data_IF_089821809834
#
_entry.id   IF_089821809834
#
_cell.length_a   1.000
_cell.length_b   1.000
_cell.length_c   1.000
_cell.angle_alpha   90.00
_cell.angle_beta   90.00
_cell.angle_gamma   90.00
#
_symmetry.space_group_name_H-M   'P 1'
#
loop_
_entity.id
_entity.type
_entity.pdbx_description
1 polymer ?
#
# COMPACT_ATOMS: atom_id res chain seq x y z
N UNK A 1 19.82 -1.44 -9.52
CA UNK A 1 18.69 -0.51 -8.70
C UNK A 1 19.08 0.78 -9.13
N UNK A 2 17.90 1.72 -9.25
CA UNK A 2 17.62 3.14 -9.70
C UNK A 2 16.93 3.47 -8.79
N UNK A 3 16.92 4.93 -7.66
CA UNK A 3 15.87 5.08 -6.86
C UNK A 3 15.36 6.86 -7.81
N UNK A 4 14.02 7.19 -7.92
CA UNK A 4 13.21 7.94 -8.94
C UNK A 4 12.18 8.61 -8.00
N UNK A 5 11.45 9.60 -8.20
CA UNK A 5 10.77 10.68 -7.47
C UNK A 5 9.68 9.27 -8.55
N UNK A 6 8.25 9.51 -7.06
CA UNK A 6 6.90 8.67 -7.45
C UNK A 6 6.71 9.29 -9.09
N UNK A 7 5.81 8.42 -10.03
CA UNK A 7 4.64 9.01 -10.73
C UNK A 7 3.54 8.35 -10.55
N UNK A 8 1.96 9.03 -10.87
CA UNK A 8 1.04 8.43 -10.66
C UNK A 8 0.69 7.06 -10.83
N UNK A 9 1.52 6.66 -12.22
CA UNK A 9 1.26 5.04 -13.02
C UNK A 9 2.18 4.12 -12.14
N UNK A 10 2.59 4.32 -10.68
CA UNK A 10 2.78 3.92 -9.69
C UNK A 10 2.10 3.10 -8.67
N UNK A 11 0.96 4.15 -8.58
CA UNK A 11 0.38 4.08 -7.66
C UNK A 11 -0.28 2.61 -7.29
N UNK A 12 -0.73 1.76 -8.40
CA UNK A 12 -1.13 0.22 -8.07
C UNK A 12 0.08 -0.53 -7.66
N UNK A 13 1.11 -0.62 -8.09
CA UNK A 13 2.45 -1.58 -8.09
C UNK A 13 2.83 -1.37 -6.34
N UNK A 14 2.91 0.12 -5.66
CA UNK A 14 3.11 0.47 -4.61
C UNK A 14 1.65 -0.01 -3.48
N UNK A 15 0.79 0.10 -4.13
CA UNK A 15 -0.53 -0.36 -2.91
C UNK A 15 -0.30 -1.95 -3.18
N UNK A 16 -0.19 -3.05 -4.23
CA UNK A 16 0.23 -4.02 -3.95
C UNK A 16 1.12 -4.53 -3.37
N UNK A 17 2.51 -4.01 -3.36
CA UNK A 17 3.71 -4.38 -2.64
C UNK A 17 3.39 -3.82 -0.74
N UNK A 18 2.76 -2.76 -0.68
CA UNK A 18 2.35 -2.67 0.61
C UNK A 18 1.39 -3.76 1.40
N UNK A 19 0.69 -3.74 1.00
CA UNK A 19 -0.47 -4.92 1.19
C UNK A 19 -0.12 -6.18 1.67
N UNK A 20 1.20 -6.66 0.24
CA UNK A 20 2.04 -8.01 0.36
C UNK A 20 2.67 -7.98 1.73
N UNK A 21 3.74 -7.02 1.91
CA UNK A 21 4.64 -6.74 2.75
C UNK A 21 4.07 -7.02 4.11
N UNK A 22 2.40 -6.74 4.55
CA UNK A 22 2.03 -6.24 5.57
C UNK A 22 0.91 -7.30 6.07
N UNK A 23 0.90 -8.42 5.14
CA UNK A 23 0.07 -9.85 5.36
C UNK A 23 1.41 -10.43 6.54
N UNK A 24 -0.01 -11.65 7.22
CA UNK A 24 0.41 -11.96 8.14
C UNK A 24 0.78 -10.94 9.84
N UNK A 25 1.04 -9.80 9.61
CA UNK A 25 1.56 -8.88 10.40
C UNK A 25 0.85 -7.15 10.48
N UNK A 26 -0.33 -7.14 9.60
CA UNK A 26 -1.30 -6.51 9.55
C UNK A 26 -1.94 -6.19 11.08
N UNK A 27 -2.41 -5.27 12.01
CA UNK A 27 -3.34 -5.34 12.98
C UNK A 27 -4.96 -5.36 12.33
N UNK A 28 -4.75 -4.73 11.24
CA UNK A 28 -6.11 -4.48 10.23
C UNK A 28 -6.68 -5.77 9.54
N UNK A 29 -5.67 -6.69 9.73
CA UNK A 29 -6.08 -8.06 9.54
C UNK A 29 -6.16 -9.30 10.27
N UNK A 30 -5.42 -8.73 11.66
CA UNK A 30 -5.65 -9.72 12.62
C UNK A 30 -6.87 -9.69 13.48
N UNK A 31 -7.32 -8.01 13.62
CA UNK A 31 -8.90 -7.80 13.53
C UNK A 31 -9.74 -8.51 12.64
N UNK A 32 -9.53 -8.48 11.34
CA UNK A 32 -10.61 -8.96 10.59
C UNK A 32 -10.83 -10.33 10.66
N UNK A 33 -9.48 -11.04 11.19
CA UNK A 33 -9.76 -12.53 10.96
C UNK A 33 -10.40 -13.11 12.36
N UNK A 34 -10.23 -12.06 13.74
CA UNK A 34 -10.75 -12.41 15.02
C UNK A 34 -12.67 -11.78 14.54
N UNK A 35 -12.85 -11.08 14.05
CA UNK A 35 -14.20 -9.83 14.08
C UNK A 35 -15.06 -9.94 12.14
N UNK A 36 -14.19 -10.70 11.50
CA UNK A 36 -14.83 -10.32 10.05
C UNK A 36 -14.39 -9.31 9.77
N UNK A 37 -14.92 -8.61 8.32
CA UNK A 37 -14.71 -7.66 7.64
C UNK A 37 -15.77 -6.43 8.11
N UNK A 38 -14.70 -5.18 8.21
CA UNK A 38 -15.09 -4.11 9.22
C UNK A 38 -15.89 -3.20 8.12
N UNK A 39 -17.49 -2.85 8.20
CA UNK A 39 -17.38 -2.06 7.55
C UNK A 39 -17.93 -2.19 5.78
N UNK A 40 -17.91 -3.15 5.43
CA UNK A 40 -18.12 -3.69 4.27
C UNK A 40 -17.00 -3.78 3.52
N UNK A 41 -15.73 -3.38 4.17
CA UNK A 41 -14.10 -3.54 3.30
C UNK A 41 -13.47 -4.78 4.31
N UNK A 42 -12.42 -5.12 3.27
CA UNK A 42 -11.35 -5.82 4.13
C UNK A 42 -9.85 -5.09 4.93
N UNK A 43 -9.17 -5.35 4.90
CA UNK A 43 -8.35 -5.14 5.34
C UNK A 43 -7.00 -4.25 4.51
N UNK A 44 -7.28 -5.16 3.36
CA UNK A 44 -6.12 -4.84 1.81
C UNK A 44 -7.00 -3.34 1.57
N UNK A 45 -8.27 -3.64 1.69
CA UNK A 45 -8.39 -1.88 1.06
C UNK A 45 -8.15 -0.79 1.57
N UNK A 46 -8.46 -1.03 3.55
CA UNK A 46 -7.84 -0.45 4.13
C UNK A 46 -6.53 0.00 4.15
N UNK A 47 -5.56 -1.23 4.02
CA UNK A 47 -4.00 -0.87 3.99
C UNK A 47 -3.64 -0.24 2.80
N UNK A 48 -4.30 0.00 1.49
CA UNK A 48 -4.10 0.42 0.41
C UNK A 48 -4.67 1.70 0.18
N UNK A 49 -5.56 1.89 0.50
CA UNK A 49 -6.20 3.42 0.97
C UNK A 49 -5.36 4.32 1.32
N UNK A 50 -4.27 3.87 2.57
CA UNK A 50 -3.47 4.68 3.24
C UNK A 50 -2.23 4.80 2.33
N UNK A 51 -1.93 4.20 1.31
CA UNK A 51 -0.92 4.59 0.53
C UNK A 51 -1.51 5.77 -0.18
N UNK A 52 -2.61 5.36 -0.99
CA UNK A 52 -3.54 6.63 -1.97
C UNK A 52 -3.57 7.86 -1.09
N UNK A 53 -4.15 7.69 0.56
CA UNK A 53 -4.02 9.18 1.00
C UNK A 53 -2.86 9.78 1.02
N UNK A 54 -1.47 9.36 1.24
CA UNK A 54 -0.46 9.40 1.28
C UNK A 54 0.19 10.01 -0.55
N UNK A 55 -0.04 9.20 -1.41
CA UNK A 55 0.33 10.03 -2.71
C UNK A 55 -0.45 10.99 -2.71
N UNK A 56 -1.52 11.13 -2.58
CA UNK A 56 -2.57 12.52 -2.77
C UNK A 56 -2.05 13.68 -1.67
N UNK A 57 -1.33 13.22 -0.50
CA UNK A 57 -1.39 13.92 0.74
C UNK A 57 0.11 15.18 0.14
N UNK A 58 1.23 14.09 -0.54
CA UNK A 58 2.47 14.67 -0.40
C UNK A 58 2.92 13.58 -1.65
N UNK A 59 2.89 13.77 -2.75
CA UNK A 59 2.98 12.70 -4.05
C UNK A 59 4.69 13.02 -3.91
N UNK A 60 5.43 13.93 -3.58
CA UNK A 60 7.10 14.67 -3.42
C UNK A 60 7.91 13.71 -3.01
N UNK A 61 6.92 13.33 -1.45
CA UNK A 61 7.56 12.71 -0.47
C UNK A 61 7.75 11.15 -0.81
N UNK A 62 7.12 10.79 -1.72
CA UNK A 62 7.34 9.35 -2.33
C UNK A 62 8.67 9.03 -3.23
N UNK A 63 8.94 7.83 -2.86
CA UNK A 63 10.56 7.84 -3.94
C UNK A 63 10.20 6.17 -4.66
N UNK A 64 10.18 6.12 -5.89
CA UNK A 64 10.09 4.05 -6.40
C UNK A 64 11.47 3.64 -6.17
N UNK A 65 12.29 2.71 -5.95
CA UNK A 65 12.86 2.04 -6.00
C UNK A 65 12.75 0.82 -7.18
N UNK A 66 13.41 0.90 -8.36
CA UNK A 66 13.11 0.54 -9.58
C UNK A 66 14.41 -0.45 -9.05
N UNK A 67 14.17 -2.36 -9.67
CA UNK A 67 15.40 -3.41 -9.20
C UNK A 67 15.06 -3.75 -10.89
N UNK A 68 15.90 -4.32 -11.45
CA UNK A 68 15.96 -4.67 -13.00
C UNK A 68 15.27 -4.22 -13.97
N UNK A 69 14.94 -2.93 -13.60
CA UNK A 69 13.79 -1.69 -14.92
C UNK A 69 12.42 -2.23 -13.85
N UNK A 70 12.27 -2.83 -13.07
CA UNK A 70 10.86 -2.96 -12.55
C UNK A 70 10.43 -2.07 -11.36
#
# INVERSE_FOLDING_TARGET
>A
MKIRAYQPVDLETLKSITVEAFQGVSIDEGIEREYGPINGHDWKWRKAGHVEADARRDPGGIFIAEVDGI
#
